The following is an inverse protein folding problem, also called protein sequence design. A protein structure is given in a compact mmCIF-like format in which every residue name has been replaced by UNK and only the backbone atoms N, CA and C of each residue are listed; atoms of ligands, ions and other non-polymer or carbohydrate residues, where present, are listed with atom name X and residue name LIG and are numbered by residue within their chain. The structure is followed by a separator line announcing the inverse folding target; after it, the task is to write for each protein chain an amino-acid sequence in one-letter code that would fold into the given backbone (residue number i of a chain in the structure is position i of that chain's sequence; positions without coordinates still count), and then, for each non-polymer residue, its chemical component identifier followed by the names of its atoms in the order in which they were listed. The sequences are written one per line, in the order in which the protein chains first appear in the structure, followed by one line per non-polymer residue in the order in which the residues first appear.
data_IF_724787239724
#
_entry.id   IF_724787239724
#
_cell.length_a   1.000
_cell.length_b   1.000
_cell.length_c   1.000
_cell.angle_alpha   90.00
_cell.angle_beta   90.00
_cell.angle_gamma   90.00
#
_symmetry.space_group_name_H-M   'P 1'
#
loop_
_entity.id
_entity.type
_entity.pdbx_description
1 polymer ?
#
# COMPACT_ATOMS: atom_id res chain seq x y z
N UNK A 1 2.06 -2.32 19.39
CA UNK A 1 1.22 -1.56 18.83
C UNK A 1 0.03 -0.41 19.93
N UNK A 2 0.59 0.66 19.99
CA UNK A 2 0.04 1.47 21.50
C UNK A 2 -1.56 1.53 20.76
N UNK A 3 -1.83 1.63 22.39
CA UNK A 3 -3.31 1.76 22.64
C UNK A 3 -4.02 2.75 22.02
N UNK A 4 -3.29 3.92 21.92
CA UNK A 4 -4.19 5.05 20.93
C UNK A 4 -3.66 5.15 19.62
N UNK A 5 -2.92 4.26 18.78
CA UNK A 5 -2.74 3.75 17.54
C UNK A 5 -3.89 2.90 17.18
N UNK A 6 -4.27 2.10 17.92
CA UNK A 6 -5.05 0.88 18.02
C UNK A 6 -6.11 2.22 17.92
N UNK A 7 -6.78 3.15 18.59
CA UNK A 7 -7.86 3.71 18.69
C UNK A 7 -7.97 5.00 16.60
N UNK A 8 -6.67 5.30 16.81
CA UNK A 8 -6.61 6.24 15.74
C UNK A 8 -7.00 5.20 14.52
N UNK A 9 -6.65 3.98 14.10
CA UNK A 9 -7.15 3.40 13.23
C UNK A 9 -8.39 2.29 13.13
N UNK A 10 -8.53 2.56 14.46
CA UNK A 10 -10.10 2.13 14.41
C UNK A 10 -11.60 3.60 13.60
N UNK A 11 -10.57 4.07 14.38
CA UNK A 11 -11.47 5.38 13.76
C UNK A 11 -11.05 5.92 12.45
N UNK A 12 -9.80 5.79 12.06
CA UNK A 12 -9.63 5.17 10.47
C UNK A 12 -10.41 4.37 9.35
N UNK A 13 -10.82 3.03 10.05
CA UNK A 13 -11.24 2.30 9.68
C UNK A 13 -12.80 2.35 9.39
N UNK A 14 -13.46 2.93 10.62
CA UNK A 14 -15.14 3.22 10.78
C UNK A 14 -15.36 4.32 9.55
N UNK A 15 -14.85 5.22 9.40
CA UNK A 15 -14.38 6.15 8.24
C UNK A 15 -14.86 5.81 7.11
N UNK A 16 -13.69 4.79 7.09
CA UNK A 16 -13.85 4.23 5.47
C UNK A 16 -14.93 2.83 5.25
N UNK A 17 -15.48 2.51 6.22
CA UNK A 17 -16.24 1.66 6.28
C UNK A 17 -17.91 1.86 5.94
N UNK A 18 -18.04 3.41 6.67
CA UNK A 18 -19.37 4.37 6.58
C UNK A 18 -19.00 4.71 4.78
N UNK A 19 -18.17 5.41 3.95
CA UNK A 19 -18.05 6.01 2.45
C UNK A 19 -18.57 4.41 1.78
N UNK A 20 -17.95 3.44 1.95
CA UNK A 20 -17.99 2.17 1.12
C UNK A 20 -19.60 1.80 1.40
N UNK A 21 -20.22 2.06 3.14
CA UNK A 21 -21.90 1.83 3.02
C UNK A 21 -22.82 2.62 2.17
N UNK A 22 -22.10 4.00 1.97
CA UNK A 22 -22.81 5.31 1.52
C UNK A 22 -22.84 5.02 -0.32
N UNK A 23 -21.58 4.29 -0.47
CA UNK A 23 -21.53 3.83 -2.07
C UNK A 23 -22.71 2.39 -2.37
N UNK A 24 -22.22 1.49 -1.81
CA UNK A 24 -23.11 0.73 -1.76
C UNK A 24 -25.34 1.30 -1.97
N UNK A 25 -25.66 2.21 -0.82
CA UNK A 25 -26.78 2.58 -1.01
C UNK A 25 -27.09 3.62 -1.95
N UNK A 26 -25.90 4.49 -2.69
CA UNK A 26 -26.13 5.30 -3.75
C UNK A 26 -26.31 4.08 -5.23
N UNK A 27 -25.54 3.14 -5.29
CA UNK A 27 -25.63 2.48 -6.45
C UNK A 27 -27.15 1.55 -6.09
N UNK A 28 -27.72 0.95 -5.18
CA UNK A 28 -28.81 0.13 -5.34
C UNK A 28 -29.75 1.04 -5.16
N UNK A 29 -29.99 2.28 -4.70
CA UNK A 29 -30.95 3.76 -5.37
C UNK A 29 -31.00 4.08 -6.52
N UNK A 30 -29.53 3.74 -7.38
CA UNK A 30 -29.28 3.89 -8.52
C UNK A 30 -30.42 2.92 -9.27
N UNK A 31 -29.62 1.39 -9.07
CA UNK A 31 -30.88 0.17 -9.44
C UNK A 31 -32.29 0.47 -9.36
N UNK A 32 -32.41 0.25 -8.14
CA UNK A 32 -33.93 0.01 -7.71
C UNK A 32 -34.81 1.76 -8.59
N UNK A 33 -34.32 2.44 -8.72
CA UNK A 33 -35.40 3.49 -9.49
C UNK A 33 -34.85 3.33 -10.96
N UNK A 34 -33.98 3.12 -11.16
CA UNK A 34 -33.09 2.89 -12.65
C UNK A 34 -34.33 1.79 -13.26
N UNK A 35 -34.36 0.67 -12.81
CA UNK A 35 -34.69 -1.00 -13.38
C UNK A 35 -36.60 -0.67 -13.04
N UNK A 36 -36.56 -0.74 -11.39
CA UNK A 36 -37.81 -1.30 -10.93
C UNK A 36 -38.98 -0.08 -11.03
N UNK A 37 -38.64 1.17 -10.54
CA UNK A 37 -39.46 1.70 -10.62
C UNK A 37 -40.37 2.05 -11.91
N UNK A 38 -41.72 2.41 -11.87
CA UNK A 38 -42.53 2.41 -13.46
C UNK A 38 -41.89 3.91 -13.80
N UNK A 39 -42.13 3.76 -15.07
CA UNK A 39 -41.42 5.59 -15.85
C UNK A 39 -43.06 6.17 -15.36
N UNK A 40 -43.98 6.35 -15.03
CA UNK A 40 -44.93 7.33 -14.57
C UNK A 40 -44.22 8.04 -13.32
N UNK A 41 -43.08 7.77 -12.54
CA UNK A 41 -42.65 8.56 -11.60
C UNK A 41 -41.66 9.21 -12.09
N UNK A 42 -42.30 10.66 -12.42
CA UNK A 42 -41.61 11.98 -13.08
C UNK A 42 -40.08 12.39 -12.68
N UNK A 43 -39.74 12.36 -11.51
CA UNK A 43 -38.59 12.64 -10.53
C UNK A 43 -37.51 11.01 -10.70
N UNK A 44 -37.77 10.32 -11.15
CA UNK A 44 -36.89 9.54 -11.65
C UNK A 44 -35.41 9.37 -11.66
N UNK A 45 -35.59 10.32 -13.00
CA UNK A 45 -34.35 10.13 -13.75
C UNK A 45 -33.67 11.67 -12.86
N UNK A 46 -33.89 12.28 -12.34
CA UNK A 46 -32.92 13.16 -11.68
C UNK A 46 -32.40 12.57 -10.50
N UNK A 47 -32.65 11.71 -9.67
CA UNK A 47 -32.71 10.92 -8.36
C UNK A 47 -31.48 9.99 -9.14
N UNK A 48 -32.12 9.62 -10.04
CA UNK A 48 -30.65 8.31 -10.48
C UNK A 48 -29.40 9.14 -11.14
N UNK A 49 -29.42 9.95 -11.59
CA UNK A 49 -28.45 11.19 -12.06
C UNK A 49 -27.72 11.35 -10.91
N UNK A 50 -28.43 11.83 -9.65
CA UNK A 50 -28.06 12.36 -8.47
C UNK A 50 -27.26 11.04 -7.71
N UNK A 51 -27.89 10.37 -7.88
CA UNK A 51 -27.13 8.66 -6.80
C UNK A 51 -26.18 8.84 -7.87
N UNK A 52 -25.86 8.65 -8.82
CA UNK A 52 -24.49 7.73 -9.62
C UNK A 52 -23.41 9.30 -9.71
N UNK A 53 -23.84 10.50 -9.32
CA UNK A 53 -22.68 11.41 -9.03
C UNK A 53 -22.44 11.21 -7.13
N UNK A 54 -23.33 11.06 -6.06
CA UNK A 54 -23.00 10.93 -4.84
C UNK A 54 -21.63 9.64 -5.18
N UNK A 55 -22.37 8.50 -6.25
CA UNK A 55 -21.52 6.96 -5.96
C UNK A 55 -20.12 7.55 -6.62
N UNK A 56 -20.48 8.28 -7.14
CA UNK A 56 -18.65 8.80 -8.09
C UNK A 56 -18.00 9.10 -7.15
N UNK A 57 -19.06 10.45 -6.47
CA UNK A 57 -17.93 11.29 -5.72
C UNK A 57 -17.35 10.62 -4.44
N UNK A 58 -18.14 9.69 -3.59
CA UNK A 58 -18.03 9.21 -2.67
C UNK A 58 -16.85 8.26 -2.98
N UNK A 59 -17.16 6.80 -4.32
CA UNK A 59 -15.68 6.05 -4.78
C UNK A 59 -14.44 7.05 -4.65
N UNK A 60 -14.42 8.69 -5.17
CA UNK A 60 -13.02 9.58 -5.19
C UNK A 60 -12.43 9.34 -3.89
N UNK A 61 -13.55 9.89 -3.13
CA UNK A 61 -13.17 9.90 -1.63
C UNK A 61 -12.69 8.37 -0.83
N UNK A 62 -13.32 7.70 -0.97
CA UNK A 62 -12.89 6.42 -0.40
C UNK A 62 -11.66 5.78 -0.72
N UNK A 63 -11.31 5.99 -2.23
CA UNK A 63 -10.05 5.53 -2.78
C UNK A 63 -8.79 6.32 -2.22
N UNK A 64 -8.93 7.88 -1.89
CA UNK A 64 -7.95 8.69 -1.41
C UNK A 64 -7.94 8.82 -0.05
N UNK A 65 -9.07 8.36 0.97
CA UNK A 65 -8.95 7.89 2.26
C UNK A 65 -8.33 6.64 2.60
N UNK A 66 -8.44 6.06 1.52
CA UNK A 66 -7.75 4.09 1.79
C UNK A 66 -6.67 4.15 1.48
N UNK A 67 -6.11 4.77 0.40
CA UNK A 67 -4.34 5.33 0.37
C UNK A 67 -3.94 5.65 1.28
N UNK A 68 -4.36 6.71 2.12
CA UNK A 68 -3.92 7.74 3.34
C UNK A 68 -3.94 6.56 4.91
N UNK A 69 -5.02 5.54 4.84
CA UNK A 69 -5.23 4.55 5.99
C UNK A 69 -3.98 3.49 5.17
N UNK A 70 -3.88 2.83 4.16
CA UNK A 70 -2.89 1.89 3.88
C UNK A 70 -1.39 2.35 3.79
N UNK A 71 -1.12 3.87 3.58
CA UNK A 71 0.64 4.50 3.81
C UNK A 71 0.49 4.72 5.18
N UNK A 72 -0.65 4.94 5.97
CA UNK A 72 -0.51 5.13 7.74
C UNK A 72 0.12 3.69 7.94
N UNK A 73 -0.78 2.51 7.75
CA UNK A 73 -0.35 1.42 7.98
C UNK A 73 0.98 0.89 7.43
N UNK A 74 1.75 1.17 6.46
CA UNK A 74 2.90 0.77 5.91
C UNK A 74 3.97 1.44 7.14
N UNK A 75 3.84 2.73 7.57
CA UNK A 75 4.94 3.53 8.90
C UNK A 75 4.12 2.22 9.85
N UNK A 76 2.91 2.31 10.42
CA UNK A 76 3.29 2.15 11.77
C UNK A 76 2.25 0.72 12.04
N UNK A 77 1.97 0.08 10.91
CA UNK A 77 1.39 -1.38 10.74
C UNK A 77 2.60 -2.50 10.64
N UNK A 78 3.96 -2.17 10.33
CA UNK A 78 4.79 -3.18 10.60
C UNK A 78 5.34 -3.30 12.10
N UNK A 79 4.84 -4.66 12.56
CA UNK A 79 5.15 -5.08 13.99
C UNK A 79 6.80 -4.73 13.90
N UNK A 80 7.29 -4.51 15.29
CA UNK A 80 8.61 -3.76 15.70
C UNK A 80 9.61 -5.31 15.59
N UNK A 81 8.93 -6.61 15.04
CA UNK A 81 9.77 -7.81 14.92
C UNK A 81 9.61 -7.92 13.55
N UNK A 82 8.90 -7.54 12.55
CA UNK A 82 8.58 -7.49 11.23
C UNK A 82 9.89 -6.35 10.73
N UNK A 83 9.74 -5.15 10.57
CA UNK A 83 11.12 -4.04 10.80
C UNK A 83 12.69 -4.58 11.50
N UNK A 84 12.45 -5.14 12.21
CA UNK A 84 13.54 -6.17 13.01
C UNK A 84 14.12 -7.03 11.80
N UNK A 85 13.38 -7.49 11.52
CA UNK A 85 13.85 -8.85 10.59
C UNK A 85 14.00 -8.01 9.44
N UNK A 86 13.17 -7.29 8.94
CA UNK A 86 13.74 -6.18 7.35
C UNK A 86 15.24 -5.53 8.05
N UNK A 87 15.78 -5.13 8.86
CA UNK A 87 16.56 -4.48 9.16
C UNK A 87 18.06 -5.02 9.38
N UNK A 88 17.53 -6.66 9.81
CA UNK A 88 18.41 -7.73 9.66
C UNK A 88 18.91 -8.44 8.36
N UNK A 89 17.79 -8.58 7.63
CA UNK A 89 18.17 -9.00 6.22
C UNK A 89 18.70 -7.66 5.12
N UNK A 90 18.41 -6.55 5.54
CA UNK A 90 19.39 -5.66 4.89
C UNK A 90 20.77 -5.38 5.51
N UNK A 91 20.96 -5.37 6.40
CA UNK A 91 22.73 -6.07 6.88
C UNK A 91 23.18 -6.93 6.40
N UNK A 92 22.87 -7.90 6.74
CA UNK A 92 23.25 -9.23 6.18
C UNK A 92 23.66 -9.37 5.03
N UNK A 93 22.99 -8.99 3.69
CA UNK A 93 22.76 -8.52 2.37
C UNK A 93 24.24 -7.18 2.22
N UNK A 94 23.92 -6.12 3.16
CA UNK A 94 25.37 -5.83 2.77
C UNK A 94 26.61 -5.92 3.49
N UNK A 95 26.45 -7.08 4.50
CA UNK A 95 27.77 -7.47 4.81
C UNK A 95 28.13 -9.00 3.84
N UNK A 96 26.97 -9.43 2.81
CA UNK A 96 27.35 -10.21 2.17
C UNK A 96 27.79 -9.99 1.03
N UNK A 97 27.87 -8.38 0.41
CA UNK A 97 28.28 -7.80 -0.62
C UNK A 97 29.54 -7.09 0.02
N UNK A 98 29.60 -6.66 1.17
CA UNK A 98 31.01 -6.44 1.84
C UNK A 98 31.90 -7.52 1.43
N UNK A 99 31.76 -8.85 1.89
CA UNK A 99 32.55 -9.78 1.73
C UNK A 99 33.08 -10.24 0.57
N UNK A 100 31.96 -10.57 -0.34
CA UNK A 100 32.20 -10.84 -1.80
C UNK A 100 32.87 -9.82 -2.37
N UNK A 101 32.84 -8.57 -2.16
CA UNK A 101 33.62 -7.52 -2.95
C UNK A 101 35.19 -7.77 -2.37
N UNK A 102 35.59 -7.92 -1.30
CA UNK A 102 37.33 -8.31 -0.28
C UNK A 102 37.33 -9.12 -0.85
N UNK A 103 36.85 -10.30 -1.28
CA UNK A 103 36.93 -12.02 -1.91
C UNK A 103 37.50 -11.40 -3.31
N UNK A 104 37.15 -10.34 -4.11
CA UNK A 104 37.09 -10.01 -5.30
C UNK A 104 38.58 -9.82 -5.67
N UNK A 105 38.86 -8.21 -4.77
CA UNK A 105 39.85 -7.87 -4.24
C UNK A 105 41.54 -8.22 -4.27
N UNK A 106 40.85 -9.37 -3.12
CA UNK A 106 41.90 -10.21 -2.32
C UNK A 106 42.91 -11.14 -3.51
N UNK A 107 41.58 -11.76 -4.91
CA UNK A 107 41.94 -12.51 -5.70
C UNK A 107 43.00 -12.02 -6.87
N UNK A 108 42.29 -10.15 -6.88
CA UNK A 108 42.64 -9.66 -8.20
C UNK A 108 44.15 -9.34 -7.64
N UNK A 109 44.80 -9.20 -6.19
CA UNK A 109 45.47 -8.65 -5.49
C UNK A 109 46.79 -9.99 -5.95
N UNK A 110 46.67 -11.42 -5.24
CA UNK A 110 47.09 -12.59 -5.79
C UNK A 110 47.36 -12.88 -7.01
N UNK A 111 46.42 -13.18 -8.15
CA UNK A 111 46.68 -13.02 -9.08
C UNK A 111 47.72 -12.15 -10.29
N UNK A 112 47.84 -10.83 -9.32
CA UNK A 112 48.96 -9.88 -9.68
C UNK A 112 50.27 -9.92 -9.45
N UNK A 113 50.16 -10.86 -7.97
CA UNK A 113 51.54 -10.81 -7.47
C UNK A 113 51.91 -11.64 -8.01
N UNK A 114 51.20 -12.95 -8.34
CA UNK A 114 51.56 -14.46 -9.13
C UNK A 114 52.39 -13.49 -10.70
N UNK A 115 51.78 -12.92 -11.22
CA UNK A 115 51.72 -12.37 -12.45
C UNK A 115 53.45 -11.32 -12.43
N UNK A 116 53.58 -10.78 -11.34
CA UNK A 116 54.81 -10.14 -10.78
C UNK A 116 55.77 -11.24 -10.68
N UNK A 117 55.47 -12.36 -10.34
CA UNK A 117 56.66 -13.02 -9.89
C UNK A 117 57.36 -14.51 -11.39
N UNK A 118 56.03 -13.88 -12.10
CA UNK A 118 56.34 -15.10 -13.01
C UNK A 118 57.33 -13.72 -14.07
N UNK A 119 57.17 -12.93 -14.11
CA UNK A 119 57.84 -11.71 -14.74
C UNK A 119 59.22 -11.64 -14.05
N UNK A 120 59.39 -11.74 -13.09
CA UNK A 120 61.22 -11.79 -12.80
C UNK A 120 61.60 -12.87 -12.54
N UNK A 121 61.12 -13.97 -12.48
CA UNK A 121 61.58 -15.59 -12.45
C UNK A 121 62.15 -15.93 -14.58
#
# INVERSE_FOLDING_TARGET
MDDKEREQFKGMFTVNVIYLNILIFAIALAVALGIIAPNTWEPKWPIVIGSIIVAVVTLILFIRKYRSTKAWLAIHGTTREERMAQIRAEKEAERARIRAELEAELREEIEEEMRQEEKNA
#
